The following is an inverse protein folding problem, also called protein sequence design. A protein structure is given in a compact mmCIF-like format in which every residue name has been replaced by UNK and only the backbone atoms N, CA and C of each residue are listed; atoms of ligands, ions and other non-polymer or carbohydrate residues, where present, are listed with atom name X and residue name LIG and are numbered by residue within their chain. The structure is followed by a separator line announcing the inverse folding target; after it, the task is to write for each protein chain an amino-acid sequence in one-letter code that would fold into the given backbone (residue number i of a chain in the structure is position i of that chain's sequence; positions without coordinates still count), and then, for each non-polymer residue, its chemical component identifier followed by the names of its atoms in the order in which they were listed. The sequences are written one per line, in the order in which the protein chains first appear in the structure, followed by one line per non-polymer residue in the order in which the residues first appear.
data_IF_787529957561
#
_entry.id   IF_787529957561
#
_cell.length_a   1.000
_cell.length_b   1.000
_cell.length_c   1.000
_cell.angle_alpha   90.00
_cell.angle_beta   90.00
_cell.angle_gamma   90.00
#
_symmetry.space_group_name_H-M   'P 1'
#
loop_
_entity.id
_entity.type
_entity.pdbx_description
1 polymer ?
#
# COMPACT_ATOMS: atom_id res chain seq x y z
N UNK A 1 -3.26 21.10 11.78
CA UNK A 1 -3.63 20.11 11.86
C UNK A 1 -2.32 19.15 11.21
N UNK A 2 -2.17 18.28 12.35
CA UNK A 2 -1.43 17.07 12.00
C UNK A 2 -1.38 16.41 10.62
N UNK A 3 -1.10 16.29 9.93
CA UNK A 3 -1.50 15.08 8.86
C UNK A 3 -1.44 13.79 9.06
N UNK A 4 -2.38 12.90 9.40
CA UNK A 4 -2.49 11.73 9.10
C UNK A 4 -1.77 10.87 8.01
N UNK A 5 -1.24 9.73 8.80
CA UNK A 5 -0.45 8.71 7.27
C UNK A 5 -1.25 7.63 7.71
N UNK A 6 -2.63 7.98 6.57
CA UNK A 6 -4.27 7.05 7.23
C UNK A 6 -3.70 5.82 6.38
N UNK A 7 -2.30 5.14 5.57
CA UNK A 7 -1.68 3.78 4.89
C UNK A 7 -1.51 2.99 6.14
N UNK A 8 -0.79 3.48 7.53
CA UNK A 8 -0.51 2.44 8.24
C UNK A 8 -1.67 2.65 9.47
N UNK A 9 -2.90 3.10 8.61
CA UNK A 9 -3.94 2.18 9.93
C UNK A 9 -5.65 2.25 9.19
N UNK A 10 -5.46 1.96 7.91
CA UNK A 10 -6.56 1.70 7.19
C UNK A 10 -6.87 0.19 7.55
N UNK A 11 -6.26 -0.50 8.97
CA UNK A 11 -6.75 -2.45 8.78
C UNK A 11 -8.12 -2.37 9.16
N UNK A 12 -8.74 -1.17 9.90
CA UNK A 12 -10.06 -1.14 10.35
C UNK A 12 -11.29 -1.22 9.05
N UNK A 13 -10.58 -0.76 8.19
CA UNK A 13 -11.24 -1.32 6.57
C UNK A 13 -11.37 -2.53 6.09
N UNK A 14 -10.83 -3.47 6.72
CA UNK A 14 -10.76 -4.99 6.34
C UNK A 14 -11.81 -5.66 7.12
N UNK A 15 -12.95 -6.59 6.37
CA UNK A 15 -13.94 -6.81 6.24
C UNK A 15 -13.98 -8.65 6.38
N UNK A 16 -12.79 -9.02 6.39
CA UNK A 16 -12.08 -10.03 6.90
C UNK A 16 -12.68 -11.51 5.78
N UNK A 17 -13.75 -11.32 4.95
CA UNK A 17 -14.29 -12.13 4.44
C UNK A 17 -13.43 -12.73 3.32
N UNK A 18 -13.58 -13.67 2.79
CA UNK A 18 -13.01 -14.40 1.94
C UNK A 18 -13.24 -13.79 0.26
N UNK A 19 -12.55 -13.51 -0.51
CA UNK A 19 -12.84 -12.76 -1.60
C UNK A 19 -12.40 -13.28 -2.54
N UNK A 20 -12.51 -13.48 -4.32
CA UNK A 20 -11.86 -14.23 -5.04
C UNK A 20 -10.41 -14.24 -5.09
N UNK A 21 -9.44 -14.79 -5.86
CA UNK A 21 -7.72 -13.99 -6.05
C UNK A 21 -8.44 -13.58 -6.78
N UNK A 22 -7.24 -12.38 -7.33
CA UNK A 22 -7.36 -11.53 -8.32
C UNK A 22 -6.17 -12.33 -9.25
N UNK A 23 -6.64 -11.91 -10.61
CA UNK A 23 -6.19 -12.82 -12.00
C UNK A 23 -6.44 -11.47 -12.87
N UNK A 24 -5.39 -11.82 -13.97
CA UNK A 24 -5.38 -11.16 -15.33
C UNK A 24 -4.54 -10.01 -15.03
N UNK A 25 -3.81 -9.39 -14.36
CA UNK A 25 -3.07 -8.46 -13.97
C UNK A 25 -1.17 -9.03 -14.28
N UNK A 26 -1.03 -10.15 -13.53
CA UNK A 26 0.06 -11.01 -14.24
C UNK A 26 0.26 -11.03 -15.56
N UNK A 27 -0.63 -11.11 -16.16
CA UNK A 27 -0.38 -10.95 -17.98
C UNK A 27 -0.40 -9.35 -18.75
N UNK A 28 -0.59 -8.80 -18.08
CA UNK A 28 -0.56 -7.28 -18.26
C UNK A 28 0.94 -7.28 -19.04
N UNK A 29 1.13 -6.45 -20.10
CA UNK A 29 2.67 -6.85 -20.48
C UNK A 29 3.54 -5.12 -19.28
N UNK A 30 4.68 -5.30 -19.47
CA UNK A 30 5.44 -4.52 -18.12
C UNK A 30 5.36 -3.25 -18.53
N UNK A 31 5.14 -2.19 -18.61
CA UNK A 31 4.65 -1.10 -19.30
C UNK A 31 5.62 0.08 -18.31
N UNK A 32 5.83 1.44 -18.62
CA UNK A 32 6.54 2.79 -17.93
C UNK A 32 4.97 2.97 -17.29
N UNK A 33 5.93 3.67 -16.31
CA UNK A 33 4.75 4.44 -14.83
C UNK A 33 3.73 5.29 -15.57
N UNK A 34 4.46 6.01 -16.46
CA UNK A 34 3.23 6.90 -17.63
C UNK A 34 2.30 6.52 -18.13
N UNK A 35 2.35 5.05 -18.83
CA UNK A 35 1.78 4.57 -19.38
C UNK A 35 0.67 3.10 -18.55
N UNK A 36 1.56 2.83 -17.25
CA UNK A 36 0.32 2.71 -16.37
C UNK A 36 -0.41 3.01 -15.70
N UNK A 37 -0.23 3.89 -15.28
CA UNK A 37 -1.29 5.20 -14.89
C UNK A 37 -2.32 5.96 -15.77
N UNK A 38 -2.34 5.63 -17.16
CA UNK A 38 -3.49 5.87 -18.28
C UNK A 38 -4.82 5.53 -17.95
N UNK A 39 -4.93 4.43 -17.21
CA UNK A 39 -6.82 4.08 -16.93
C UNK A 39 -6.91 4.81 -15.71
N UNK A 40 -6.00 5.42 -15.22
CA UNK A 40 -6.65 5.61 -13.22
C UNK A 40 -6.36 7.05 -13.54
N UNK A 41 -6.33 7.94 -14.62
CA UNK A 41 -6.42 9.10 -14.11
C UNK A 41 -8.24 9.72 -14.14
N UNK A 42 -8.58 8.84 -14.36
CA UNK A 42 -10.21 9.33 -13.76
C UNK A 42 -10.77 8.95 -12.45
N UNK A 43 -10.08 8.13 -12.08
CA UNK A 43 -10.17 7.52 -10.88
C UNK A 43 -9.28 8.25 -9.83
N UNK A 44 -8.00 8.73 -10.10
CA UNK A 44 -6.95 9.06 -9.00
C UNK A 44 -6.79 10.47 -9.44
N UNK A 45 -6.96 11.68 -8.28
CA UNK A 45 -7.27 12.86 -8.34
C UNK A 45 -5.57 13.66 -8.48
N UNK A 46 -5.38 14.20 -9.36
CA UNK A 46 -3.64 14.49 -9.59
C UNK A 46 -3.07 13.59 -9.91
N UNK A 47 -2.82 12.07 -10.54
CA UNK A 47 -2.00 11.34 -10.40
C UNK A 47 -0.88 11.77 -11.45
N UNK A 48 -0.84 12.43 -12.46
CA UNK A 48 0.00 12.85 -13.69
C UNK A 48 1.43 13.96 -12.22
N UNK A 49 0.30 14.87 -11.86
CA UNK A 49 1.96 15.64 -11.21
C UNK A 49 2.64 14.10 -10.64
N UNK A 50 1.82 13.59 -9.48
CA UNK A 50 2.39 12.62 -8.54
C UNK A 50 3.26 11.56 -9.15
N UNK A 51 2.69 11.14 -10.35
CA UNK A 51 3.81 9.96 -11.56
C UNK A 51 4.72 11.07 -12.05
N UNK A 52 4.92 12.65 -12.60
CA UNK A 52 5.99 13.19 -12.06
C UNK A 52 7.19 13.31 -11.49
N UNK A 53 6.38 13.59 -9.77
CA UNK A 53 7.27 13.71 -8.53
C UNK A 53 7.74 12.19 -8.16
N UNK A 54 7.33 11.47 -8.72
CA UNK A 54 7.38 9.67 -8.18
C UNK A 54 8.62 9.67 -9.66
N UNK A 55 8.73 9.85 -10.82
CA UNK A 55 9.73 9.65 -11.56
C UNK A 55 10.77 10.64 -11.68
N UNK A 56 11.13 11.58 -11.44
CA UNK A 56 11.92 12.28 -10.73
C UNK A 56 13.39 11.87 -9.25
N UNK A 57 12.26 11.31 -8.30
CA UNK A 57 12.99 10.37 -7.36
C UNK A 57 13.58 9.26 -7.43
N UNK A 58 13.08 8.74 -8.70
CA UNK A 58 13.70 7.47 -8.60
C UNK A 58 14.94 6.94 -10.41
N UNK A 59 15.10 8.42 -10.53
CA UNK A 59 16.15 8.35 -11.60
C UNK A 59 17.23 7.41 -11.96
N UNK A 60 17.99 7.06 -10.41
CA UNK A 60 18.51 6.01 -10.02
C UNK A 60 18.91 5.58 -8.74
N UNK A 61 17.78 4.68 -9.11
CA UNK A 61 17.46 3.58 -8.29
C UNK A 61 18.21 2.33 -7.55
N UNK A 62 18.21 2.17 -6.51
CA UNK A 62 19.08 0.58 -6.06
C UNK A 62 18.27 -0.71 -6.22
N UNK A 63 18.78 -1.69 -5.46
CA UNK A 63 18.20 -3.09 -5.26
C UNK A 63 17.76 -3.37 -7.10
N UNK A 64 18.50 -3.58 -7.73
CA UNK A 64 18.23 -3.57 -9.61
C UNK A 64 16.98 -3.32 -9.80
N UNK A 65 16.06 -2.55 -9.21
CA UNK A 65 14.98 -1.42 -10.01
C UNK A 65 15.29 -1.06 -11.08
N UNK A 66 14.26 -1.12 -11.83
CA UNK A 66 14.08 0.13 -12.86
C UNK A 66 14.32 1.31 -12.40
N UNK A 67 13.84 2.42 -12.97
CA UNK A 67 13.34 3.46 -12.64
C UNK A 67 11.45 3.90 -12.93
N UNK A 68 10.94 3.05 -13.47
CA UNK A 68 9.73 3.01 -13.23
C UNK A 68 9.15 2.27 -11.88
N UNK A 69 10.13 0.88 -11.86
CA UNK A 69 9.77 0.18 -10.70
C UNK A 69 9.68 0.72 -9.83
N UNK A 70 10.73 1.69 -9.35
CA UNK A 70 11.16 2.26 -8.20
C UNK A 70 10.19 3.49 -8.06
N UNK A 71 9.84 3.90 -9.05
CA UNK A 71 8.69 5.27 -8.92
C UNK A 71 7.32 4.60 -8.76
N UNK A 72 7.42 3.32 -9.19
CA UNK A 72 5.41 2.96 -9.22
C UNK A 72 5.70 2.73 -7.11
N UNK A 73 6.50 2.26 -6.73
CA UNK A 73 6.31 2.07 -5.04
C UNK A 73 6.51 3.21 -4.38
N UNK A 74 7.55 4.48 -4.92
CA UNK A 74 7.48 5.80 -4.77
C UNK A 74 5.49 6.50 -4.35
N UNK A 75 5.23 6.48 -5.46
CA UNK A 75 3.77 6.70 -6.32
C UNK A 75 2.93 6.06 -5.09
N UNK A 76 3.38 4.69 -4.95
CA UNK A 76 2.39 4.42 -3.69
C UNK A 76 2.34 4.84 -2.50
N UNK A 77 3.68 5.08 -2.36
CA UNK A 77 3.93 5.62 -0.69
C UNK A 77 3.64 6.98 -0.45
N UNK A 78 3.85 7.74 -1.47
CA UNK A 78 4.41 9.72 -0.97
C UNK A 78 2.74 9.85 -1.02
N UNK A 79 3.05 11.19 0.28
CA UNK A 79 1.88 11.84 0.64
C UNK A 79 1.43 12.58 -0.40
N UNK A 80 0.18 12.73 0.04
CA UNK A 80 -1.00 13.40 -1.04
C UNK A 80 -1.93 14.76 -0.50
N UNK A 81 -2.19 15.74 -1.07
CA UNK A 81 -3.15 16.82 -0.66
C UNK A 81 -4.14 15.81 0.42
N UNK A 82 -4.61 16.26 1.79
CA UNK A 82 -5.41 15.50 2.63
C UNK A 82 -6.77 15.66 2.39
N UNK A 83 -7.08 16.63 1.85
CA UNK A 83 -8.03 17.46 0.85
C UNK A 83 -8.90 16.06 -0.25
N UNK A 84 -8.02 15.40 -0.49
CA UNK A 84 -8.19 14.33 -1.74
C UNK A 84 -7.59 13.01 -1.51
N UNK A 85 -7.96 11.49 -1.88
CA UNK A 85 -7.64 10.84 -1.70
C UNK A 85 -6.27 10.00 -2.61
N UNK A 86 -5.45 9.89 -2.06
CA UNK A 86 -4.55 9.53 -2.64
C UNK A 86 -4.09 7.87 -3.34
N UNK A 87 -3.12 7.71 -4.37
CA UNK A 87 -3.07 6.99 -5.04
C UNK A 87 -3.49 5.51 -3.83
N UNK A 88 -3.14 5.49 -2.98
CA UNK A 88 -3.13 3.97 -2.29
C UNK A 88 -4.44 3.93 -1.36
N UNK A 89 -4.70 4.98 -0.87
CA UNK A 89 -6.26 4.80 -0.43
C UNK A 89 -7.29 4.48 -1.56
N UNK A 90 -7.15 4.65 -2.73
CA UNK A 90 -8.16 4.35 -3.68
C UNK A 90 -7.89 3.11 -4.19
N UNK A 91 -6.45 2.93 -4.45
CA UNK A 91 -6.24 1.60 -4.49
C UNK A 91 -6.30 0.85 -3.49
N UNK A 92 -6.17 0.46 -2.36
CA UNK A 92 -6.24 -0.29 -1.09
C UNK A 92 -8.39 -0.75 -0.86
N UNK A 93 -8.99 0.56 -1.02
CA UNK A 93 -10.80 0.71 -1.06
C UNK A 93 -10.72 -0.44 -2.14
N UNK A 94 -10.14 -0.61 -3.30
CA UNK A 94 -10.67 -0.98 -4.55
C UNK A 94 -10.43 -2.48 -4.19
N UNK A 95 -9.13 -2.64 -4.09
CA UNK A 95 -8.73 -4.11 -3.36
C UNK A 95 -9.73 -4.75 -2.54
N UNK A 96 -10.38 -4.16 -1.52
CA UNK A 96 -11.35 -4.63 -0.61
C UNK A 96 -12.83 -4.90 -1.19
N UNK A 97 -12.90 -4.57 -2.66
CA UNK A 97 -14.43 -5.02 -3.02
C UNK A 97 -14.49 -6.01 -3.65
N UNK A 98 -15.60 -6.93 -3.07
CA UNK A 98 -16.21 -8.09 -4.17
C UNK A 98 -16.04 -8.05 -5.77
N UNK A 99 -16.63 -6.62 -6.01
CA UNK A 99 -16.71 -6.73 -7.19
C UNK A 99 -15.05 -7.00 -7.91
N UNK A 100 -14.60 -7.54 -8.27
CA UNK A 100 -13.15 -7.45 -8.90
C UNK A 100 -12.67 -7.04 -10.34
N UNK A 101 -14.30 -6.84 -11.51
CA UNK A 101 -13.77 -5.92 -12.33
C UNK A 101 -13.10 -4.84 -11.98
N UNK A 102 -13.56 -3.53 -10.78
CA UNK A 102 -13.36 -2.78 -10.64
C UNK A 102 -11.61 -2.52 -10.50
N UNK A 103 -10.47 -3.47 -10.15
CA UNK A 103 -9.52 -3.72 -9.96
C UNK A 103 -8.81 -3.56 -11.92
N UNK A 104 -9.56 -4.06 -12.86
CA UNK A 104 -9.11 -3.98 -13.99
C UNK A 104 -8.49 -3.01 -14.40
N UNK A 105 -8.63 -1.49 -14.49
CA UNK A 105 -8.03 -0.33 -14.64
C UNK A 105 -6.52 0.17 -14.12
N UNK A 106 -6.12 -1.02 -12.59
CA UNK A 106 -5.49 -0.85 -11.79
C UNK A 106 -4.38 -2.01 -12.39
N UNK A 107 -5.06 -2.75 -13.49
CA UNK A 107 -4.27 -3.88 -13.74
C UNK A 107 -2.60 -3.76 -14.34
N UNK A 108 -2.23 -2.80 -15.22
CA UNK A 108 -1.34 -2.18 -15.78
C UNK A 108 -0.04 -1.78 -14.34
N UNK A 109 -1.01 -1.10 -13.39
CA UNK A 109 0.11 -0.33 -11.85
C UNK A 109 0.32 -1.40 -11.40
N UNK A 110 -0.61 -2.40 -11.04
CA UNK A 110 -0.32 -3.49 -10.29
C UNK A 110 1.25 -4.29 -10.65
N UNK A 111 0.32 -4.55 -12.29
CA UNK A 111 1.73 -5.36 -12.70
C UNK A 111 2.79 -4.83 -12.96
N UNK A 112 3.36 -3.45 -12.73
CA UNK A 112 4.50 -2.80 -12.85
C UNK A 112 5.14 -2.52 -11.24
N UNK A 113 3.88 -2.31 -9.97
CA UNK A 113 4.26 -2.31 -8.70
C UNK A 113 4.40 -3.57 -8.27
N UNK A 114 4.04 -4.69 -8.39
CA UNK A 114 4.67 -6.23 -8.13
C UNK A 114 5.61 -6.29 -8.65
N UNK A 115 5.86 -6.25 -10.09
CA UNK A 115 7.33 -6.61 -10.25
C UNK A 115 8.21 -6.29 -9.85
N UNK A 116 8.29 -4.99 -9.93
CA UNK A 116 9.35 -3.81 -8.53
C UNK A 116 9.42 -4.72 -7.28
N UNK A 117 8.20 -5.03 -6.61
CA UNK A 117 8.58 -4.98 -5.14
C UNK A 117 8.74 -7.09 -4.75
N UNK A 118 8.77 -7.44 -6.08
CA UNK A 118 9.27 -8.67 -5.89
C UNK A 118 10.59 -8.86 -6.12
N UNK A 119 11.50 -8.27 -7.04
CA UNK A 119 12.60 -7.96 -6.74
C UNK A 119 12.99 -7.76 -5.78
N UNK A 120 12.75 -7.43 -4.82
CA UNK A 120 13.16 -6.42 -3.40
C UNK A 120 13.38 -7.77 -2.88
N UNK A 121 14.38 -8.29 -1.90
CA UNK A 121 14.43 -9.16 -1.12
C UNK A 121 13.56 -9.19 -0.12
N UNK A 122 13.33 -10.35 0.36
CA UNK A 122 12.18 -10.93 1.26
C UNK A 122 12.68 -10.69 2.66
N UNK A 123 12.53 -10.24 3.58
CA UNK A 123 12.79 -9.94 5.09
C UNK A 123 11.75 -10.58 5.83
N UNK A 124 12.41 -11.30 6.74
CA UNK A 124 12.15 -12.11 8.13
C UNK A 124 12.11 -10.97 9.09
N UNK A 125 10.99 -10.33 9.66
CA UNK A 125 10.94 -9.58 10.80
C UNK A 125 10.05 -9.21 11.44
N UNK A 126 9.47 -8.82 12.79
CA UNK A 126 7.98 -8.25 13.34
C UNK A 126 7.98 -7.12 12.68
N UNK A 127 6.96 -7.09 12.13
CA UNK A 127 6.22 -5.58 11.52
C UNK A 127 5.45 -4.98 12.47
N UNK A 128 5.24 -4.05 13.06
CA UNK A 128 4.06 -3.36 13.50
C UNK A 128 2.84 -2.80 12.43
N UNK A 129 1.88 -2.88 13.20
CA UNK A 129 0.67 -1.97 12.62
C UNK A 129 -0.15 -1.55 13.44
N UNK A 130 -0.77 -0.08 13.37
CA UNK A 130 -1.54 0.56 14.28
C UNK A 130 -2.89 0.57 13.29
N UNK A 131 -4.02 0.43 14.28
CA UNK A 131 -5.21 1.12 14.23
C UNK A 131 -6.08 1.87 15.51
N UNK A 132 -6.40 2.98 15.14
CA UNK A 132 -7.42 4.15 16.00
C UNK A 132 -8.87 3.09 15.62
N UNK A 133 -8.96 2.24 16.90
CA UNK A 133 -9.88 1.72 17.29
C UNK A 133 -9.49 0.79 17.83
N UNK A 134 -10.90 -0.20 18.66
CA UNK A 134 -10.85 -1.49 18.97
C UNK A 134 -11.58 -2.25 17.72
N UNK A 135 -10.67 -3.38 17.91
CA UNK A 135 -10.97 -4.13 16.22
C UNK A 135 -10.50 -6.14 17.29
N UNK A 136 -10.75 -5.89 18.58
CA UNK A 136 -10.85 -7.28 19.39
C UNK A 136 -11.92 -8.01 19.09
N UNK A 137 -12.93 -7.67 18.43
CA UNK A 137 -14.79 -8.33 18.29
C UNK A 137 -14.23 -8.78 16.60
N UNK A 138 -13.25 -8.20 15.97
CA UNK A 138 -13.23 -8.80 14.86
C UNK A 138 -12.01 -9.84 14.43
N UNK A 139 -11.31 -10.14 15.26
CA UNK A 139 -9.96 -11.33 15.16
C UNK A 139 -10.16 -11.76 16.52
N UNK A 140 -10.71 -13.25 15.66
CA UNK A 140 -10.80 -14.47 16.22
C UNK A 140 -9.54 -15.10 16.77
N UNK A 141 -9.13 -15.51 17.90
CA UNK A 141 -8.02 -16.37 18.31
C UNK A 141 -7.65 -17.36 17.77
N UNK A 142 -6.97 -18.37 16.82
CA UNK A 142 -6.50 -18.93 15.89
C UNK A 142 -7.40 -18.96 14.47
N UNK A 143 -7.98 -17.87 14.20
CA UNK A 143 -8.53 -17.88 12.80
C UNK A 143 -7.63 -17.64 12.12
N UNK A 144 -7.54 -17.77 11.10
CA UNK A 144 -6.52 -17.29 9.56
C UNK A 144 -7.57 -16.45 9.06
N UNK A 145 -6.79 -15.10 8.34
CA UNK A 145 -7.89 -14.39 7.84
C UNK A 145 -6.69 -13.79 6.61
N UNK A 146 -7.33 -13.21 5.45
CA UNK A 146 -6.69 -12.04 4.64
C UNK A 146 -7.03 -11.40 4.46
N UNK A 147 -5.88 -10.10 4.50
CA UNK A 147 -5.95 -8.73 3.98
C UNK A 147 -5.81 -8.59 2.83
N UNK A 148 -6.92 -7.92 1.98
CA UNK A 148 -6.82 -7.31 0.34
C UNK A 148 -6.13 -6.61 -0.14
N UNK A 149 -6.38 -5.71 0.97
CA UNK A 149 -5.23 -4.34 0.78
C UNK A 149 -3.72 -4.54 1.06
N UNK A 150 -3.08 -3.77 0.15
CA UNK A 150 -1.84 -3.86 0.85
C UNK A 150 -1.02 -3.22 1.93
N UNK A 151 -0.70 -4.29 2.95
CA UNK A 151 0.01 -3.75 4.38
C UNK A 151 1.02 -3.17 4.59
N UNK A 152 0.49 -2.11 4.49
CA UNK A 152 1.68 -1.13 4.99
C UNK A 152 1.85 -1.15 6.50
N UNK A 153 3.29 -1.41 7.01
CA UNK A 153 3.64 -1.68 8.14
C UNK A 153 4.98 -0.78 8.28
N UNK A 154 5.53 -0.63 9.98
CA UNK A 154 6.55 -0.17 10.55
C UNK A 154 7.99 -1.44 10.90
N UNK A 155 8.88 -1.00 10.75
CA UNK A 155 9.75 -2.21 11.78
C UNK A 155 9.76 -1.54 13.36
N UNK A 156 9.68 -0.46 13.39
CA UNK A 156 9.95 0.11 14.50
C UNK A 156 8.42 0.96 15.22
N UNK A 157 8.39 0.22 16.36
CA UNK A 157 7.16 0.71 17.24
C UNK A 157 7.23 2.43 17.42
N UNK A 158 8.18 2.53 17.50
CA UNK A 158 7.83 4.15 18.00
C UNK A 158 8.02 4.99 16.89
N UNK A 159 7.81 4.74 15.87
CA UNK A 159 7.04 5.15 14.67
C UNK A 159 5.27 5.70 14.63
N UNK A 160 5.07 4.45 15.37
CA UNK A 160 3.43 4.68 16.19
C UNK A 160 2.83 5.58 16.81
N UNK A 161 4.36 5.80 18.00
CA UNK A 161 3.74 6.65 19.24
C UNK A 161 3.59 8.01 18.56
N UNK A 162 4.11 8.20 17.38
CA UNK A 162 3.68 9.96 16.59
C UNK A 162 2.55 10.39 16.83
N UNK A 163 1.91 10.98 16.80
CA UNK A 163 0.58 11.71 16.61
C UNK A 163 0.56 11.82 14.70
N UNK A 164 1.27 11.43 14.02
CA UNK A 164 1.10 11.80 12.68
C UNK A 164 0.86 10.54 12.33
N UNK A 165 1.23 9.68 13.33
CA UNK A 165 0.81 8.19 13.01
C UNK A 165 -0.33 7.43 14.12
N UNK A 166 -0.26 6.76 14.72
CA UNK A 166 -1.02 5.88 15.63
C UNK A 166 -1.68 7.37 17.12
N UNK A 167 -0.53 7.75 16.98
CA UNK A 167 -0.36 8.76 18.59
C UNK A 167 -0.47 7.46 19.76
N UNK A 168 -0.21 7.96 20.57
CA UNK A 168 0.11 7.49 22.45
C UNK A 168 -2.10 7.51 23.31
N UNK A 169 -2.43 8.24 22.72
CA UNK A 169 -3.84 8.75 23.26
C UNK A 169 -4.94 7.68 22.39
N UNK A 170 -6.05 7.92 23.12
CA UNK A 170 -7.35 7.35 22.74
C UNK A 170 -7.58 5.23 22.96
N UNK A 171 -8.74 4.78 22.59
CA UNK A 171 -8.27 3.34 22.16
C UNK A 171 -8.12 3.03 20.66
N UNK A 172 -7.11 1.93 20.66
CA UNK A 172 -6.10 1.46 19.27
C UNK A 172 -5.82 0.23 19.93
N UNK A 173 -5.72 -0.38 18.72
CA UNK A 173 -5.18 -1.43 18.49
C UNK A 173 -4.19 -1.75 17.70
N UNK A 174 -2.91 -2.94 18.28
CA UNK A 174 -2.23 -2.59 17.50
C UNK A 174 -1.73 -4.65 17.13
N UNK A 175 -1.29 -4.55 15.87
CA UNK A 175 -0.86 -5.78 15.25
C UNK A 175 0.47 -5.34 15.62
N UNK A 176 0.86 -7.06 16.37
CA UNK A 176 2.59 -7.55 15.93
C UNK A 176 2.34 -8.68 14.63
N UNK A 177 3.12 -8.33 13.47
CA UNK A 177 3.33 -9.64 12.69
C UNK A 177 4.40 -10.37 12.55
N UNK A 178 4.86 -11.36 12.68
CA UNK A 178 5.72 -12.19 12.10
C UNK A 178 5.36 -12.24 10.76
N UNK A 179 6.61 -11.31 10.41
CA UNK A 179 6.44 -11.35 8.78
C UNK A 179 7.85 -12.38 8.08
N UNK A 180 7.15 -13.86 7.60
CA UNK A 180 7.80 -14.13 6.80
C UNK A 180 8.53 -13.71 5.44
N UNK A 181 8.00 -12.87 4.48
CA UNK A 181 8.33 -12.25 3.39
C UNK A 181 7.89 -11.03 3.38
N UNK A 182 8.41 -10.26 4.51
CA UNK A 182 8.29 -8.69 4.03
C UNK A 182 9.42 -8.04 2.69
N UNK A 183 8.83 -7.07 2.42
CA UNK A 183 9.28 -6.30 1.56
C UNK A 183 9.94 -4.67 2.14
N UNK A 184 11.18 -4.81 2.24
CA UNK A 184 11.46 -3.48 2.98
C UNK A 184 11.33 -2.52 1.87
N UNK A 185 10.78 -1.42 1.54
CA UNK A 185 10.60 -0.50 0.29
C UNK A 185 11.39 0.90 0.93
N UNK A 186 12.08 1.14 2.04
CA UNK A 186 12.42 2.18 2.87
C UNK A 186 13.41 2.94 1.94
N UNK A 187 14.27 2.42 0.66
CA UNK A 187 15.14 3.57 0.16
C UNK A 187 13.92 3.77 -1.65
N UNK A 188 12.97 3.36 -1.16
CA UNK A 188 11.73 3.87 -2.42
C UNK A 188 10.55 4.01 -1.70
N UNK A 189 10.51 4.64 -1.00
CA UNK A 189 9.51 5.14 0.00
C UNK A 189 9.27 6.32 0.75
#
# INVERSE_FOLDING_TARGET
MTHINSRLLDASAERLNSLTPLRGYAEERLVKLVDAVVPLRKLVHDIDARVWTATNRSENPTDELTPDESAAIILYTIEWDPSHPSLYFVLNGTLRLEDRRKLVPWFSYLKLLLTGLYKLPSIRCTVWRGVRGDLRSHYKLGAKMTWWAFSSCTASISVLESEQYLGTSGTRTLFAIECLNGKDIKRHS
#
